data_IF_203288483930
#
_entry.id   IF_203288483930
#
_cell.length_a   1.000
_cell.length_b   1.000
_cell.length_c   1.000
_cell.angle_alpha   90.00
_cell.angle_beta   90.00
_cell.angle_gamma   90.00
#
_symmetry.space_group_name_H-M   'P 1'
#
loop_
_entity.id
_entity.type
_entity.pdbx_description
1 polymer ?
#
# COMPACT_ATOMS: atom_id res chain seq x y z
N UNK A 1 10.27 11.26 -13.20
CA UNK A 1 10.63 10.37 -12.03
C UNK A 1 11.86 10.88 -11.79
N UNK A 2 12.62 11.42 -10.79
CA UNK A 2 13.62 11.58 -10.38
C UNK A 2 14.65 10.41 -10.20
N UNK A 3 15.83 10.89 -10.77
CA UNK A 3 16.61 8.95 -11.14
C UNK A 3 16.48 8.57 -9.34
N UNK A 4 16.85 9.53 -8.42
CA UNK A 4 17.10 9.37 -7.04
C UNK A 4 16.02 8.38 -6.52
N UNK A 5 14.09 8.68 -7.25
CA UNK A 5 13.34 8.00 -6.85
C UNK A 5 13.16 6.56 -7.43
N UNK A 6 14.01 6.68 -8.31
CA UNK A 6 13.73 5.08 -9.04
C UNK A 6 14.76 3.91 -8.19
N UNK A 7 16.24 4.93 -7.92
CA UNK A 7 16.72 4.10 -7.14
C UNK A 7 16.25 3.73 -5.74
N UNK A 8 15.54 4.94 -4.61
CA UNK A 8 15.02 4.42 -3.90
C UNK A 8 13.92 3.15 -4.03
N UNK A 9 12.89 3.28 -5.01
CA UNK A 9 12.20 2.03 -5.36
C UNK A 9 12.91 1.19 -5.43
N UNK A 10 14.08 0.70 -6.14
CA UNK A 10 14.76 -0.39 -6.36
C UNK A 10 15.42 -0.62 -5.00
N UNK A 11 15.97 0.04 -4.23
CA UNK A 11 16.42 -0.11 -3.08
C UNK A 11 15.18 -0.82 -2.20
N UNK A 12 14.48 -0.19 -1.84
CA UNK A 12 13.12 -0.93 -1.34
C UNK A 12 12.35 -2.45 -1.85
N UNK A 13 11.96 -2.24 -2.82
CA UNK A 13 11.89 -4.01 -3.42
C UNK A 13 13.09 -5.00 -2.99
N UNK A 14 14.59 -4.60 -2.96
CA UNK A 14 15.46 -5.28 -2.77
C UNK A 14 15.74 -5.44 -1.35
N UNK A 15 14.85 -5.05 -0.22
CA UNK A 15 14.87 -4.76 1.11
C UNK A 15 15.34 -3.93 1.83
N UNK A 16 15.74 -2.84 1.49
CA UNK A 16 16.27 -1.96 2.39
C UNK A 16 14.88 -1.43 3.24
N UNK A 17 15.14 -1.06 3.93
CA UNK A 17 13.87 -0.67 5.01
C UNK A 17 13.51 0.59 5.72
N UNK A 18 14.63 1.05 4.81
CA UNK A 18 14.99 2.97 5.35
C UNK A 18 14.41 3.51 3.53
N UNK A 19 14.81 3.23 2.93
CA UNK A 19 13.79 3.16 1.29
C UNK A 19 12.56 3.10 1.83
N UNK A 20 12.20 1.68 2.45
CA UNK A 20 10.54 1.29 1.96
C UNK A 20 10.11 2.01 3.29
N UNK A 21 10.45 2.51 4.27
CA UNK A 21 9.82 3.75 4.83
C UNK A 21 9.55 4.85 4.58
N UNK A 22 11.11 5.39 3.75
CA UNK A 22 10.34 6.72 3.20
C UNK A 22 9.42 6.85 2.07
N UNK A 23 9.02 5.55 1.60
CA UNK A 23 8.28 5.76 0.49
C UNK A 23 6.64 5.53 1.37
N UNK A 24 6.62 4.65 2.34
CA UNK A 24 5.27 4.71 3.21
C UNK A 24 5.14 6.20 3.77
N UNK A 25 5.88 6.85 4.45
CA UNK A 25 5.93 8.18 4.51
C UNK A 25 5.28 8.86 3.60
N UNK A 26 6.34 8.85 2.16
CA UNK A 26 5.47 10.09 1.21
C UNK A 26 4.18 8.90 0.31
N UNK A 27 3.67 8.35 0.51
CA UNK A 27 2.32 7.84 0.13
C UNK A 27 1.43 7.44 1.38
N UNK A 28 1.48 7.59 2.63
CA UNK A 28 0.72 7.19 3.55
C UNK A 28 -0.49 7.90 3.62
N UNK A 29 -0.82 9.41 3.29
CA UNK A 29 -1.89 10.01 3.08
C UNK A 29 -2.65 9.93 1.84
N UNK A 30 -2.02 9.20 0.39
CA UNK A 30 -2.79 9.04 -0.42
C UNK A 30 -3.56 7.78 -0.49
N UNK A 31 -3.06 6.42 0.81
CA UNK A 31 -2.88 5.14 0.76
C UNK A 31 -4.17 5.14 1.51
N UNK A 32 -4.56 6.28 2.95
CA UNK A 32 -4.82 5.85 3.18
C UNK A 32 -6.54 6.66 2.98
N UNK A 33 -6.30 7.74 1.88
CA UNK A 33 -7.51 8.22 0.96
C UNK A 33 -7.95 7.55 0.19
N UNK A 34 -7.30 6.36 0.14
CA UNK A 34 -8.09 4.91 -1.25
C UNK A 34 -8.78 4.17 0.13
N UNK A 35 -8.35 4.04 0.44
CA UNK A 35 -9.11 2.78 1.98
C UNK A 35 -10.15 3.01 2.43
N UNK A 36 -10.05 4.81 2.97
CA UNK A 36 -11.12 5.34 3.71
C UNK A 36 -12.16 6.21 2.85
N UNK A 37 -12.11 6.16 0.96
CA UNK A 37 -13.13 6.66 0.24
C UNK A 37 -13.35 5.20 -0.44
N UNK A 38 -13.18 3.96 0.08
CA UNK A 38 -13.84 2.42 0.04
C UNK A 38 -14.59 2.05 1.62
N UNK A 39 -14.04 2.45 2.10
CA UNK A 39 -14.88 1.96 3.66
C UNK A 39 -15.26 2.76 4.11
N UNK A 40 -15.02 4.31 3.82
CA UNK A 40 -15.99 4.92 4.72
C UNK A 40 -16.21 5.35 6.51
N UNK A 41 -14.99 4.38 7.15
CA UNK A 41 -14.96 4.11 8.45
C UNK A 41 -13.13 4.83 8.15
N UNK A 42 -13.06 5.23 9.72
CA UNK A 42 -11.62 5.66 9.89
C UNK A 42 -10.14 4.46 10.05
N UNK A 43 -11.14 3.84 11.11
CA UNK A 43 -10.28 2.50 11.98
C UNK A 43 -9.83 1.37 10.76
N UNK A 44 -10.95 1.03 10.55
CA UNK A 44 -11.09 0.18 9.23
C UNK A 44 -10.15 0.27 8.04
N UNK A 45 -9.84 1.91 7.81
CA UNK A 45 -9.06 2.36 6.64
C UNK A 45 -7.70 2.27 7.04
N UNK A 46 -7.48 2.96 8.29
CA UNK A 46 -5.88 2.68 9.00
C UNK A 46 -5.41 1.28 9.12
N UNK A 47 -6.29 -0.05 9.46
CA UNK A 47 -6.10 -1.35 9.47
C UNK A 47 -5.89 -1.78 8.14
N UNK A 48 -6.58 -0.84 7.03
CA UNK A 48 -6.41 -1.32 5.89
C UNK A 48 -5.20 -1.19 5.34
N UNK A 49 -4.58 -0.19 5.51
CA UNK A 49 -3.41 0.67 5.10
C UNK A 49 -2.52 -0.28 6.16
N UNK A 50 -2.41 -0.25 7.22
CA UNK A 50 -1.31 -0.98 7.77
C UNK A 50 -1.07 -2.72 7.04
N UNK A 51 -2.27 -3.39 6.93
CA UNK A 51 -1.95 -4.75 6.04
C UNK A 51 -1.69 -4.72 4.55
N UNK A 52 -1.91 -3.59 3.80
CA UNK A 52 -1.38 -3.53 2.61
C UNK A 52 0.16 -3.65 2.86
N UNK A 53 0.46 -2.58 3.75
CA UNK A 53 1.95 -2.45 3.74
C UNK A 53 2.81 -3.50 4.36
N UNK A 54 2.42 -4.04 5.50
CA UNK A 54 2.78 -5.55 5.98
C UNK A 54 2.95 -6.35 4.53
N UNK A 55 1.74 -6.52 3.48
CA UNK A 55 1.66 -7.83 2.37
C UNK A 55 2.80 -7.02 1.68
N UNK A 56 2.61 -6.01 1.38
CA UNK A 56 3.65 -5.28 0.78
C UNK A 56 5.02 -5.31 0.97
N UNK A 57 5.54 -5.39 2.21
CA UNK A 57 6.85 -6.15 2.57
C UNK A 57 7.26 -7.41 2.19
N UNK A 58 6.21 -7.86 2.35
CA UNK A 58 6.08 -9.92 1.96
C UNK A 58 6.29 -10.03 0.70
N UNK A 59 6.17 -9.18 -0.21
CA UNK A 59 5.41 -9.19 -2.06
C UNK A 59 6.63 -8.65 -2.55
N UNK A 60 7.00 -7.66 -2.24
CA UNK A 60 7.80 -6.34 -2.86
C UNK A 60 8.68 -6.42 -3.81
N UNK A 61 9.83 -7.79 -3.76
CA UNK A 61 10.04 -8.62 -4.92
C UNK A 61 9.51 -9.04 -6.25
N UNK A 62 8.38 -8.46 -6.09
CA UNK A 62 7.36 -8.78 -7.72
C UNK A 62 7.37 -7.82 -8.41
N UNK A 63 7.41 -7.17 -7.59
CA UNK A 63 7.61 -5.45 -8.67
C UNK A 63 8.78 -5.38 -9.41
N UNK A 64 8.91 -5.96 -11.14
CA UNK A 64 9.70 -6.19 -11.85
C UNK A 64 10.00 -4.85 -12.33
N UNK A 65 9.39 -3.33 -12.01
CA UNK A 65 9.54 -2.45 -12.69
C UNK A 65 9.57 -1.57 -11.40
N UNK A 66 10.93 -0.49 -10.98
CA UNK A 66 10.66 0.24 -10.36
C UNK A 66 9.81 0.97 -9.93
N UNK A 67 9.83 1.81 -10.91
CA UNK A 67 8.74 3.09 -11.71
C UNK A 67 6.99 2.88 -11.02
N UNK A 68 6.77 1.28 -11.04
CA UNK A 68 5.68 1.14 -10.59
C UNK A 68 5.50 0.84 -9.55
N UNK A 69 6.15 0.83 -8.69
CA UNK A 69 6.55 0.68 -6.95
C UNK A 69 5.33 1.38 -6.27
N UNK A 70 4.88 2.68 -6.85
CA UNK A 70 3.60 3.42 -6.00
C UNK A 70 2.44 2.87 -6.61
N UNK A 71 2.22 2.67 -8.07
CA UNK A 71 1.31 2.44 -8.53
C UNK A 71 0.53 0.66 -7.90
N UNK A 72 1.51 0.13 -8.04
CA UNK A 72 1.70 -1.21 -7.23
C UNK A 72 0.86 -1.03 -5.76
N UNK A 73 1.74 -0.45 -4.88
CA UNK A 73 1.17 -0.31 -3.78
C UNK A 73 0.00 0.12 -3.05
N UNK A 74 -0.41 1.43 -3.92
CA UNK A 74 -1.65 1.93 -4.20
C UNK A 74 -3.22 0.85 -4.59
N UNK A 75 -2.56 -0.11 -5.75
CA UNK A 75 -3.44 -1.07 -5.97
C UNK A 75 -3.69 -2.11 -4.77
N UNK A 76 -2.49 -2.56 -4.11
CA UNK A 76 -2.78 -3.45 -3.00
C UNK A 76 -3.51 -2.59 -1.68
N UNK A 77 -3.29 -1.73 -1.68
CA UNK A 77 -3.98 -0.98 -0.39
C UNK A 77 -5.80 -1.12 -1.01
N UNK A 78 -5.90 -0.53 -2.09
CA UNK A 78 -7.67 -0.64 -3.04
C UNK A 78 -7.84 -1.93 -3.05
N UNK A 79 -7.44 -3.32 -3.11
CA UNK A 79 -7.86 -4.52 -2.78
C UNK A 79 -8.27 -4.69 -1.05
N UNK A 80 -6.71 -4.57 -0.69
CA UNK A 80 -7.33 -5.23 0.90
C UNK A 80 -8.53 -4.26 1.34
N UNK A 81 -8.98 -2.49 1.13
CA UNK A 81 -9.81 -1.85 1.00
C UNK A 81 -11.54 -2.59 0.67
N UNK A 82 -11.12 -3.07 -0.29
CA UNK A 82 -12.37 -3.90 -0.98
C UNK A 82 -12.46 -5.46 -0.44
N UNK A 83 -11.70 -6.37 -0.12
CA UNK A 83 -11.45 -7.09 0.63
C UNK A 83 -12.35 -7.20 2.42
N UNK A 84 -12.34 -6.03 2.94
CA UNK A 84 -12.66 -5.51 4.17
C UNK A 84 -14.10 -4.87 3.76
N UNK A 85 -14.46 -3.96 2.60
CA UNK A 85 -15.98 -3.97 2.25
C UNK A 85 -16.76 -5.06 2.33
N UNK A 86 -16.09 -6.06 1.56
CA UNK A 86 -16.96 -7.08 1.01
C UNK A 86 -17.19 -7.79 2.20
N UNK A 87 -16.89 -8.41 3.27
CA UNK A 87 -16.63 -8.74 4.38
C UNK A 87 -17.48 -8.34 5.08
N UNK A 88 -17.83 -7.38 4.91
CA UNK A 88 -19.00 -6.31 5.86
C UNK A 88 -20.28 -6.94 5.64
N UNK A 89 -20.35 -6.16 4.20
CA UNK A 89 -21.54 -7.12 3.42
C UNK A 89 -22.08 -8.57 3.71
N UNK A 90 -20.86 -9.62 4.21
CA UNK A 90 -21.23 -10.95 4.10
C UNK A 90 -21.28 -11.39 5.64
N UNK A 91 -21.45 -10.44 6.54
CA UNK A 91 -22.05 -10.76 8.24
C UNK A 91 -23.77 -10.58 7.83
N UNK A 92 -24.03 -12.02 7.86
CA UNK A 92 -26.06 -11.64 7.91
C UNK A 92 -26.17 -11.11 9.26
N UNK A 93 -26.68 -10.38 9.60
CA UNK A 93 -27.67 -9.76 10.63
C UNK A 93 -28.04 -10.92 11.25
#
# INVERSE_FOLDING_TARGET
MDANEREIYRAAIHGDRDAFEMIIRRHSRVLFAIAYGILQNREEAEDAVQDALVKAWKSRWRVRQPEKFPAWLCMTTRYRARDVFRKRRTVPI
#
